data_IF_666902839604
#
_entry.id   IF_666902839604
#
_cell.length_a   1.000
_cell.length_b   1.000
_cell.length_c   1.000
_cell.angle_alpha   90.00
_cell.angle_beta   90.00
_cell.angle_gamma   90.00
#
_symmetry.space_group_name_H-M   'P 1'
#
loop_
_entity.id
_entity.type
_entity.pdbx_description
1 polymer ?
#
# COMPACT_ATOMS: atom_id res chain seq x y z
N UNK A 1 -19.72 9.45 -6.15
CA UNK A 1 -18.99 11.02 -5.37
C UNK A 1 -17.70 10.52 -5.88
N UNK A 2 -16.75 11.74 -6.01
CA UNK A 2 -15.99 11.69 -6.67
C UNK A 2 -14.54 10.62 -5.51
N UNK A 3 -14.10 9.58 -5.97
CA UNK A 3 -12.98 8.89 -5.48
C UNK A 3 -11.67 9.86 -4.85
N UNK A 4 -11.96 10.56 -4.34
CA UNK A 4 -10.75 11.34 -3.18
C UNK A 4 -10.18 10.73 -3.16
N UNK A 5 -8.35 10.10 -3.31
CA UNK A 5 -7.42 9.58 -3.23
C UNK A 5 -7.00 9.95 -1.84
N UNK A 6 -6.50 9.57 -0.94
CA UNK A 6 -5.38 9.86 0.06
C UNK A 6 -4.30 8.81 0.05
N UNK A 7 -3.22 9.90 0.30
CA UNK A 7 -2.06 8.91 0.48
C UNK A 7 -1.35 8.75 1.81
N UNK A 8 -0.90 7.65 2.42
CA UNK A 8 -0.49 7.57 3.67
C UNK A 8 0.70 6.85 3.61
N UNK A 9 1.53 7.22 4.60
CA UNK A 9 2.46 6.92 4.73
C UNK A 9 3.09 5.90 5.98
N UNK A 10 4.30 5.04 6.08
CA UNK A 10 4.10 4.31 6.71
C UNK A 10 5.54 4.04 6.90
N UNK A 11 6.31 3.99 8.44
CA UNK A 11 7.18 3.64 8.99
C UNK A 11 7.38 2.26 8.91
N UNK A 12 8.27 1.71 8.48
CA UNK A 12 8.42 -0.05 9.06
C UNK A 12 9.72 -0.33 9.19
N UNK A 13 9.74 -1.20 10.60
CA UNK A 13 10.95 -0.68 11.58
C UNK A 13 11.73 -2.34 11.70
N UNK A 14 12.71 -2.89 11.16
CA UNK A 14 13.13 -4.17 11.64
C UNK A 14 13.54 -3.76 13.06
N UNK A 15 13.26 -5.09 13.63
CA UNK A 15 13.71 -5.29 15.63
C UNK A 15 14.48 -6.57 15.38
N UNK A 16 15.67 -6.07 14.74
CA UNK A 16 16.62 -7.31 15.53
C UNK A 16 16.25 -7.53 17.21
N UNK A 17 16.82 -9.41 17.41
CA UNK A 17 16.94 -10.06 18.50
C UNK A 17 18.59 -9.55 18.84
N UNK A 18 18.65 -9.61 20.69
CA UNK A 18 19.65 -8.63 20.94
C UNK A 18 20.94 -8.80 20.95
N UNK A 19 21.49 -9.65 19.91
CA UNK A 19 22.94 -10.15 19.89
C UNK A 19 22.92 -8.81 18.48
N UNK A 20 22.73 -8.24 17.79
CA UNK A 20 23.26 -7.14 17.03
C UNK A 20 22.22 -6.13 16.84
N UNK A 21 22.24 -4.82 17.40
CA UNK A 21 21.52 -4.05 16.93
C UNK A 21 21.18 -3.14 15.79
N UNK A 22 22.28 -2.99 14.94
CA UNK A 22 22.97 -2.32 14.21
C UNK A 22 22.38 -2.93 12.45
N UNK A 23 21.60 -3.88 12.69
CA UNK A 23 21.06 -4.59 11.60
C UNK A 23 20.57 -3.98 10.37
N UNK A 24 20.68 -3.63 9.72
CA UNK A 24 20.52 -3.09 8.38
C UNK A 24 18.86 -4.12 7.82
N UNK A 25 18.68 -3.19 6.27
CA UNK A 25 17.51 -4.15 5.34
C UNK A 25 18.35 -4.71 4.88
N UNK A 26 19.50 -4.26 4.35
CA UNK A 26 20.31 -5.33 3.60
C UNK A 26 20.95 -6.62 4.32
N UNK A 27 21.29 -6.51 5.58
CA UNK A 27 21.57 -7.62 6.00
C UNK A 27 20.02 -8.53 6.51
N UNK A 28 19.04 -7.58 6.52
CA UNK A 28 17.92 -9.01 6.47
C UNK A 28 17.45 -9.24 5.61
N UNK A 29 17.97 -8.60 4.51
CA UNK A 29 17.37 -9.28 3.07
C UNK A 29 18.51 -10.51 2.47
N UNK A 30 19.66 -9.97 3.01
CA UNK A 30 20.59 -11.37 3.17
C UNK A 30 19.98 -12.20 3.91
N UNK A 31 19.75 -12.81 5.00
CA UNK A 31 19.50 -13.80 5.85
C UNK A 31 18.18 -13.98 5.06
N UNK A 32 17.26 -13.41 4.52
CA UNK A 32 16.05 -14.02 3.88
C UNK A 32 16.04 -14.53 2.97
N UNK A 33 17.15 -14.35 2.16
CA UNK A 33 16.99 -14.30 -0.11
C UNK A 33 18.39 -14.72 0.00
N UNK A 34 19.49 -14.69 0.79
CA UNK A 34 20.61 -14.63 0.02
C UNK A 34 21.52 -16.21 0.43
N UNK A 35 21.76 -16.76 -0.87
CA UNK A 35 22.47 -18.07 -0.29
C UNK A 35 23.86 -18.13 -0.17
N UNK A 36 24.61 -16.91 -0.26
CA UNK A 36 26.13 -16.62 0.16
C UNK A 36 26.63 -15.08 0.44
N UNK A 37 27.51 -14.57 1.23
CA UNK A 37 27.97 -13.55 1.63
C UNK A 37 28.00 -11.88 0.44
N UNK A 38 28.11 -12.91 -0.39
CA UNK A 38 28.56 -12.07 -1.70
C UNK A 38 27.51 -11.42 -2.27
N UNK A 39 26.33 -11.82 -1.84
CA UNK A 39 24.88 -11.48 -2.65
C UNK A 39 24.30 -9.65 -3.16
N UNK A 40 24.90 -9.39 -4.59
CA UNK A 40 24.66 -7.88 -4.48
C UNK A 40 23.19 -7.27 -3.98
N UNK A 41 23.30 -5.89 -3.49
CA UNK A 41 21.89 -5.33 -3.75
C UNK A 41 21.46 -5.28 -4.48
N UNK A 42 21.28 -5.08 -6.23
CA UNK A 42 20.83 -4.96 -6.91
C UNK A 42 19.74 -6.90 -6.94
N UNK A 43 20.70 -8.05 -7.00
CA UNK A 43 19.86 -9.05 -6.65
C UNK A 43 19.38 -9.03 -5.27
N UNK A 44 19.28 -9.11 -4.08
CA UNK A 44 18.60 -8.59 -3.26
C UNK A 44 17.45 -7.76 -3.26
N UNK A 45 17.01 -7.10 -4.40
CA UNK A 45 16.02 -5.95 -4.55
C UNK A 45 15.25 -6.76 -5.39
N UNK A 46 15.97 -7.49 -6.62
CA UNK A 46 15.25 -8.42 -7.34
C UNK A 46 14.31 -9.65 -6.73
N UNK A 47 15.35 -10.60 -5.57
CA UNK A 47 14.35 -11.18 -4.70
C UNK A 47 13.34 -10.74 -3.93
N UNK A 48 13.65 -9.61 -3.63
CA UNK A 48 12.28 -9.39 -2.54
C UNK A 48 11.41 -8.45 -3.28
N UNK A 49 11.30 -7.83 -4.62
CA UNK A 49 10.63 -7.58 -5.49
C UNK A 49 9.45 -9.21 -6.35
N UNK A 50 10.16 -10.11 -6.46
CA UNK A 50 9.81 -10.68 -6.83
C UNK A 50 8.83 -11.41 -5.75
N UNK A 51 9.01 -11.81 -4.40
CA UNK A 51 8.66 -12.27 -3.24
C UNK A 51 7.70 -11.31 -3.07
N UNK A 52 7.62 -9.87 -3.58
CA UNK A 52 6.49 -9.10 -3.39
C UNK A 52 5.50 -9.51 -4.27
N UNK A 53 5.81 -9.63 -5.14
CA UNK A 53 4.63 -10.14 -6.43
C UNK A 53 3.99 -11.26 -6.61
N UNK A 54 4.96 -12.63 -5.60
CA UNK A 54 4.19 -13.73 -5.50
C UNK A 54 3.65 -13.27 -4.47
N UNK A 55 3.43 -13.11 -3.30
CA UNK A 55 2.77 -12.91 -1.85
C UNK A 55 1.72 -11.46 -2.20
N UNK A 56 1.58 -10.82 -3.27
CA UNK A 56 0.27 -10.10 -2.92
C UNK A 56 -0.94 -10.85 -3.83
N UNK A 57 0.07 -11.79 -4.21
CA UNK A 57 -1.46 -12.17 -5.31
C UNK A 57 -1.70 -11.66 -7.00
N UNK A 58 -0.74 -13.30 -7.73
CA UNK A 58 -0.84 -13.17 -9.05
C UNK A 58 -2.22 -13.85 -9.46
N UNK A 59 -1.84 -15.37 -9.33
CA UNK A 59 -2.93 -16.30 -10.02
C UNK A 59 -4.22 -15.84 -9.21
N UNK A 60 -3.92 -15.90 -7.50
CA UNK A 60 -4.82 -16.21 -6.65
C UNK A 60 -4.83 -14.37 -6.08
N UNK A 61 -5.75 -14.39 -5.54
CA UNK A 61 -5.77 -12.96 -4.63
C UNK A 61 -5.15 -13.35 -3.11
N UNK A 62 -4.33 -12.33 -2.36
CA UNK A 62 -4.33 -12.54 -1.16
C UNK A 62 -5.42 -12.23 -0.70
N UNK A 63 -5.87 -12.76 0.67
CA UNK A 63 -6.93 -12.78 1.35
C UNK A 63 -6.62 -12.41 3.04
N UNK A 64 -7.22 -11.16 3.26
CA UNK A 64 -7.43 -10.85 4.74
C UNK A 64 -8.98 -11.22 5.16
N UNK A 65 -9.02 -12.76 5.85
CA UNK A 65 -9.94 -13.33 5.90
C UNK A 65 -10.62 -12.46 7.46
N UNK A 66 -9.62 -11.32 8.62
CA UNK A 66 -10.80 -10.78 9.38
C UNK A 66 -11.24 -9.55 8.97
N UNK A 67 -10.37 -8.83 8.10
CA UNK A 67 -11.02 -7.71 7.27
C UNK A 67 -11.68 -7.88 6.13
N UNK A 68 -12.27 -9.09 5.50
CA UNK A 68 -13.01 -10.08 4.22
C UNK A 68 -12.79 -9.17 3.38
N UNK A 69 -11.20 -8.46 2.91
CA UNK A 69 -10.54 -8.01 1.74
C UNK A 69 -9.60 -8.75 0.87
N UNK A 70 -9.47 -8.46 -0.18
CA UNK A 70 -8.24 -8.91 -1.13
C UNK A 70 -7.07 -7.71 -1.59
N UNK A 71 -6.42 -8.39 -1.63
CA UNK A 71 -5.32 -7.13 -2.48
C UNK A 71 -4.35 -8.49 -3.48
N UNK A 72 -3.96 -7.68 -4.42
CA UNK A 72 -3.73 -8.53 -6.10
C UNK A 72 -2.71 -7.43 -6.92
N UNK A 73 -2.55 -8.43 -7.72
CA UNK A 73 -1.57 -7.49 -9.30
C UNK A 73 -2.39 -7.42 -9.94
N UNK A 74 -2.46 -5.86 -10.83
CA UNK A 74 -3.39 -5.29 -11.74
C UNK A 74 -3.18 -5.93 -12.79
N UNK A 75 -3.91 -6.77 -13.31
CA UNK A 75 -3.94 -7.81 -14.58
C UNK A 75 -4.38 -6.62 -15.75
N UNK A 76 -5.18 -5.61 -15.40
CA UNK A 76 -5.26 -4.46 -16.58
C UNK A 76 -4.25 -3.79 -17.32
N UNK A 77 -3.05 -3.96 -15.99
CA UNK A 77 -1.99 -2.79 -16.36
C UNK A 77 -1.40 -1.47 -16.56
N UNK A 78 -2.39 -1.15 -16.08
CA UNK A 78 -2.60 0.63 -15.80
C UNK A 78 -1.23 1.40 -15.81
N UNK A 79 -0.93 0.57 -14.42
CA UNK A 79 0.49 1.11 -13.75
C UNK A 79 1.35 -0.25 -13.00
N UNK A 80 1.82 -0.95 -14.22
CA UNK A 80 2.70 -2.21 -13.07
C UNK A 80 3.73 -1.89 -12.10
N UNK A 81 3.69 -3.24 -11.51
CA UNK A 81 4.27 -2.64 -10.38
C UNK A 81 5.94 -3.07 -11.25
N UNK A 82 6.76 -2.35 -10.83
CA UNK A 82 8.20 -1.82 -11.20
C UNK A 82 9.09 -1.73 -10.10
N UNK A 83 10.44 -2.39 -10.58
CA UNK A 83 11.87 -2.50 -9.44
C UNK A 83 13.00 -1.46 -9.94
N UNK A 84 13.05 -0.57 -9.23
CA UNK A 84 13.90 0.77 -9.37
C UNK A 84 15.26 -0.25 -8.42
N UNK A 85 15.82 -0.68 -9.02
CA UNK A 85 17.51 -1.51 -8.17
C UNK A 85 18.13 -0.27 -7.89
N UNK A 86 18.75 0.56 -8.23
CA UNK A 86 19.60 1.47 -8.17
C UNK A 86 19.13 2.80 -6.96
N UNK A 87 17.52 2.24 -6.71
CA UNK A 87 17.43 3.80 -5.58
C UNK A 87 16.51 3.14 -5.10
N UNK A 88 16.49 1.66 -4.69
CA UNK A 88 15.86 0.63 -3.76
C UNK A 88 14.18 0.77 -3.42
N UNK A 89 13.83 0.73 -4.86
CA UNK A 89 12.41 1.29 -4.76
C UNK A 89 11.26 0.36 -5.45
N UNK A 90 10.24 -0.16 -4.61
CA UNK A 90 9.84 -1.09 -5.94
C UNK A 90 8.09 0.01 -6.15
N UNK A 91 7.50 0.34 -6.64
CA UNK A 91 6.17 1.02 -6.78
C UNK A 91 5.29 0.67 -8.01
N UNK A 92 4.08 0.85 -7.65
CA UNK A 92 3.18 0.47 -9.10
C UNK A 92 1.27 0.32 -8.39
N UNK A 93 0.88 -0.26 -9.37
CA UNK A 93 -0.96 -0.54 -8.44
C UNK A 93 -1.35 -1.33 -8.62
N UNK A 94 -1.54 -1.58 -7.65
CA UNK A 94 -2.14 -2.83 -7.13
C UNK A 94 -3.88 -3.13 -7.18
N UNK A 95 -4.35 -3.95 -7.16
CA UNK A 95 -6.28 -4.29 -6.71
C UNK A 95 -6.15 -4.67 -5.76
N UNK A 96 -7.27 -4.18 -5.30
CA UNK A 96 -8.18 -5.03 -3.48
C UNK A 96 -9.50 -4.39 -3.79
N UNK A 97 -9.71 -5.02 -2.49
CA UNK A 97 -11.24 -4.57 -2.32
C UNK A 97 -12.44 -5.65 -1.00
N UNK A 98 -13.68 -5.78 -0.88
CA UNK A 98 -14.41 -6.53 -0.15
C UNK A 98 -14.92 -7.66 -1.28
N UNK A 99 -14.56 -8.49 0.04
CA UNK A 99 -15.19 -9.95 -0.50
C UNK A 99 -16.06 -10.53 0.44
N UNK A 100 -16.91 -11.64 -0.04
CA UNK A 100 -17.76 -12.42 1.01
C UNK A 100 -19.14 -11.81 1.57
N UNK A 101 -19.33 -10.39 0.57
CA UNK A 101 -20.62 -9.98 1.30
C UNK A 101 -21.79 -10.35 -0.29
N UNK A 102 -22.92 -10.78 0.11
CA UNK A 102 -23.97 -10.76 -0.75
C UNK A 102 -24.63 -9.42 -1.09
N UNK A 103 -24.28 -9.10 -2.29
CA UNK A 103 -24.75 -7.98 -2.87
C UNK A 103 -25.03 -8.13 -4.36
N UNK A 104 -26.37 -7.33 -4.40
CA UNK A 104 -26.80 -7.25 -5.74
C UNK A 104 -26.02 -5.80 -6.66
N UNK A 105 -25.63 -6.06 -7.97
CA UNK A 105 -25.46 -4.53 -8.70
C UNK A 105 -26.58 -4.90 -9.84
N UNK A 106 -27.07 -3.59 -10.10
CA UNK A 106 -27.90 -3.14 -10.89
C UNK A 106 -27.59 -1.80 -11.38
N UNK A 107 -27.82 -1.63 -13.21
CA UNK A 107 -28.06 -0.82 -14.17
C UNK A 107 -28.87 0.54 -13.31
N UNK A 108 -28.34 1.60 -13.24
CA UNK A 108 -29.12 2.79 -12.53
C UNK A 108 -29.90 3.39 -13.43
N UNK A 109 -29.64 2.95 -14.80
CA UNK A 109 -30.44 3.51 -16.40
C UNK A 109 -31.49 2.93 -16.47
N UNK A 110 -31.43 1.24 -15.89
CA UNK A 110 -32.48 0.60 -16.17
C UNK A 110 -32.81 -0.50 -15.18
N UNK A 111 -33.90 -0.63 -14.75
CA UNK A 111 -34.77 -0.87 -13.72
C UNK A 111 -34.90 -2.47 -14.17
N UNK A 112 -34.07 -3.65 -14.68
CA UNK A 112 -34.38 -4.71 -15.02
C UNK A 112 -33.55 -5.49 -15.07
N UNK A 113 -33.21 -7.03 -14.73
CA UNK A 113 -31.88 -7.89 -14.32
C UNK A 113 -31.16 -6.94 -13.29
N UNK A 114 -31.20 -7.64 -12.42
CA UNK A 114 -30.40 -7.51 -10.99
C UNK A 114 -29.49 -8.82 -11.49
N UNK A 115 -28.56 -8.54 -11.03
CA UNK A 115 -27.20 -9.77 -10.88
C UNK A 115 -26.95 -9.58 -9.69
N UNK A 116 -26.43 -10.87 -9.27
CA UNK A 116 -25.78 -11.11 -7.52
C UNK A 116 -24.70 -11.23 -7.82
N UNK A 117 -23.85 -10.63 -6.99
CA UNK A 117 -22.28 -10.97 -6.60
C UNK A 117 -21.86 -12.16 -5.07
N UNK A 118 -21.94 -13.07 -6.11
CA UNK A 118 -21.72 -14.63 -5.26
C UNK A 118 -20.44 -13.65 -4.07
N UNK A 119 -20.53 -14.94 -2.46
CA UNK A 119 -19.64 -14.74 -1.80
C UNK A 119 -18.20 -14.52 -2.09
N UNK A 120 -17.69 -15.54 -3.33
CA UNK A 120 -16.37 -15.79 -3.49
C UNK A 120 -16.00 -14.59 -4.51
N UNK A 121 -16.50 -12.85 -4.77
CA UNK A 121 -16.31 -12.28 -6.29
C UNK A 121 -15.92 -11.37 -5.00
N UNK A 122 -15.07 -10.70 -5.27
CA UNK A 122 -14.34 -8.94 -4.43
C UNK A 122 -14.98 -7.70 -5.46
N UNK A 123 -15.70 -6.62 -5.07
CA UNK A 123 -15.76 -5.38 -5.69
C UNK A 123 -14.53 -4.63 -5.79
N UNK A 124 -13.65 -4.56 -6.65
CA UNK A 124 -12.16 -4.04 -6.55
C UNK A 124 -12.10 -2.95 -7.12
N UNK A 125 -11.05 -1.95 -6.54
CA UNK A 125 -10.52 -0.71 -6.91
C UNK A 125 -8.96 -1.23 -7.15
N UNK A 126 -8.45 -0.02 -7.34
CA UNK A 126 -6.88 0.43 -8.14
C UNK A 126 -6.10 1.50 -6.60
N UNK A 127 -5.09 0.70 -6.16
CA UNK A 127 -4.65 1.23 -5.19
C UNK A 127 -3.30 1.66 -5.27
N UNK A 128 -2.39 2.66 -5.42
CA UNK A 128 -0.70 3.12 -5.84
C UNK A 128 0.18 2.71 -4.38
N UNK A 129 0.65 1.87 -4.18
CA UNK A 129 2.03 1.52 -3.44
C UNK A 129 3.11 1.31 -4.13
N UNK A 130 3.79 2.25 -2.95
CA UNK A 130 5.34 2.43 -3.00
C UNK A 130 6.35 1.57 -2.05
N UNK A 131 7.09 0.70 -1.51
CA UNK A 131 8.12 0.40 -0.94
C UNK A 131 9.53 0.89 -1.39
N UNK A 132 10.18 1.49 -0.04
CA UNK A 132 11.68 1.54 -0.55
C UNK A 132 12.50 1.29 1.15
N UNK A 133 12.89 0.16 0.62
CA UNK A 133 13.38 -0.55 2.11
C UNK A 133 14.76 -0.09 2.07
N UNK A 134 14.95 0.86 2.44
CA UNK A 134 16.46 1.75 3.10
C UNK A 134 17.58 0.82 3.53
N UNK A 135 18.19 0.12 2.47
CA UNK A 135 19.22 -0.86 2.30
C UNK A 135 20.24 -0.76 3.55
N UNK A 136 20.54 0.64 3.59
CA UNK A 136 21.70 1.01 4.52
C UNK A 136 21.19 1.30 6.20
N UNK A 137 20.17 1.08 6.39
CA UNK A 137 19.32 1.62 7.70
C UNK A 137 18.37 0.38 8.06
N UNK A 138 17.47 0.59 9.32
CA UNK A 138 16.98 -0.49 10.04
C UNK A 138 15.35 -0.21 9.71
N UNK A 139 14.93 0.87 8.76
CA UNK A 139 13.62 1.15 8.16
C UNK A 139 13.22 1.27 6.86
N UNK A 140 12.01 0.95 6.67
CA UNK A 140 11.68 1.26 4.96
C UNK A 140 10.69 1.92 5.06
N UNK A 141 10.21 3.20 3.65
CA UNK A 141 8.92 3.37 4.06
C UNK A 141 7.92 2.85 3.02
N UNK A 142 6.78 2.74 3.34
CA UNK A 142 5.68 2.54 2.55
C UNK A 142 4.57 3.45 2.60
N UNK A 143 4.72 3.71 0.98
CA UNK A 143 3.25 4.96 0.66
C UNK A 143 2.11 3.12 0.22
N UNK A 144 1.07 3.71 0.91
CA UNK A 144 -0.08 3.36 -0.07
C UNK A 144 -1.28 4.28 -0.36
N UNK A 145 -1.70 4.03 -1.22
CA UNK A 145 -3.13 4.80 -1.80
C UNK A 145 -4.24 4.06 -0.80
N UNK A 146 -5.46 5.07 -0.77
CA UNK A 146 -6.72 4.74 -0.16
C UNK A 146 -7.60 5.49 -0.38
N UNK A 147 -8.93 5.13 -0.35
CA UNK A 147 -10.35 5.83 -0.45
C UNK A 147 -11.22 6.42 0.53
N UNK A 148 -11.71 7.67 0.61
CA UNK A 148 -12.58 7.64 1.71
C UNK A 148 -13.45 6.65 2.01
N UNK A 149 -14.17 6.22 1.08
CA UNK A 149 -15.13 4.89 1.25
C UNK A 149 -14.57 3.61 1.19
N UNK A 150 -13.13 3.17 0.81
CA UNK A 150 -12.82 2.28 0.56
C UNK A 150 -11.09 2.35 0.52
N UNK A 151 -10.63 1.30 1.46
CA UNK A 151 -9.12 1.21 1.86
C UNK A 151 -8.84 0.00 2.19
N UNK A 152 -7.57 -0.30 1.76
CA UNK A 152 -6.87 -1.74 1.57
C UNK A 152 -5.81 -1.43 2.82
N UNK A 153 -5.42 -0.52 3.84
CA UNK A 153 -4.41 -0.26 4.53
C UNK A 153 -3.80 -1.45 5.44
N UNK A 154 -5.46 -2.26 6.18
CA UNK A 154 -5.10 -3.28 6.64
C UNK A 154 -4.51 -4.52 6.16
N UNK A 155 -5.25 -4.81 5.27
CA UNK A 155 -4.45 -6.02 4.55
C UNK A 155 -3.39 -5.58 3.84
N UNK A 156 -2.78 -4.50 3.33
CA UNK A 156 -1.37 -4.55 2.98
C UNK A 156 -0.53 -4.21 4.18
N UNK A 157 -0.90 -3.94 5.23
CA UNK A 157 -0.30 -3.85 6.63
C UNK A 157 0.73 -4.97 7.15
N UNK A 158 -0.60 -6.03 6.71
CA UNK A 158 -0.56 -7.54 7.54
C UNK A 158 0.29 -7.99 5.85
N UNK A 159 0.32 -8.22 4.75
CA UNK A 159 0.76 -8.76 4.41
C UNK A 159 2.38 -8.48 3.94
N UNK A 160 2.66 -6.58 4.46
CA UNK A 160 3.85 -6.81 4.33
C UNK A 160 4.99 -6.76 5.80
N UNK A 161 3.79 -7.23 6.74
CA UNK A 161 4.48 -7.85 7.79
C UNK A 161 4.87 -9.52 7.67
N UNK A 162 4.16 -10.36 6.87
CA UNK A 162 4.26 -11.23 6.16
C UNK A 162 5.58 -11.62 5.39
N UNK A 163 5.76 -10.11 4.57
CA UNK A 163 6.42 -10.42 3.19
C UNK A 163 8.19 -10.22 3.80
N UNK A 164 8.23 -9.10 4.78
CA UNK A 164 8.78 -9.06 6.17
C UNK A 164 9.05 -9.89 7.07
N UNK A 165 8.95 -10.89 6.72
CA UNK A 165 8.57 -11.60 8.13
C UNK A 165 9.64 -13.38 8.28
N UNK A 166 9.59 -13.80 8.76
CA UNK A 166 9.90 -15.40 8.76
C UNK A 166 11.51 -15.35 8.89
N UNK A 167 12.37 -14.33 9.88
CA UNK A 167 13.60 -14.50 9.70
C UNK A 167 14.22 -14.79 11.20
N UNK A 168 14.94 -15.71 11.60
CA UNK A 168 14.76 -16.24 13.24
C UNK A 168 15.66 -15.01 14.21
N UNK A 169 16.60 -14.06 13.80
CA UNK A 169 17.28 -13.04 14.04
C UNK A 169 16.59 -11.70 14.01
N UNK A 170 15.35 -11.80 13.68
CA UNK A 170 14.40 -10.87 13.65
C UNK A 170 12.94 -10.76 14.64
N UNK A 171 12.15 -9.91 15.35
CA UNK A 171 10.87 -10.22 16.29
C UNK A 171 9.96 -9.78 14.97
N UNK A 172 9.04 -9.42 15.32
CA UNK A 172 7.80 -8.84 14.05
C UNK A 172 7.96 -8.06 13.80
N UNK A 173 8.02 -7.36 12.72
CA UNK A 173 7.91 -6.25 11.97
C UNK A 173 7.03 -4.95 12.19
N UNK A 174 7.36 -3.82 12.48
CA UNK A 174 6.57 -2.98 13.06
C UNK A 174 6.56 -1.88 11.68
N UNK A 175 5.16 -1.88 11.96
CA UNK A 175 4.26 -1.18 10.22
C UNK A 175 3.73 0.32 11.58
N UNK A 176 4.04 1.45 11.31
CA UNK A 176 3.92 3.05 12.32
C UNK A 176 3.19 3.64 11.09
N UNK A 177 2.13 4.48 10.97
CA UNK A 177 1.77 5.65 10.27
C UNK A 177 2.90 6.88 10.33
N UNK A 178 3.40 7.30 9.42
CA UNK A 178 4.47 8.38 9.52
C UNK A 178 3.60 9.41 9.79
N UNK A 179 4.12 10.38 10.96
CA UNK A 179 3.63 11.75 10.94
C UNK A 179 4.85 12.59 11.02
N UNK A 180 5.18 13.69 10.14
CA UNK A 180 6.26 14.58 10.24
C UNK A 180 6.28 15.33 11.26
N UNK A 181 7.24 15.79 11.63
CA UNK A 181 7.89 16.43 12.52
C UNK A 181 7.04 17.88 12.80
N UNK A 182 7.21 18.51 11.46
CA UNK A 182 6.35 19.90 11.63
C UNK A 182 5.22 19.66 12.03
N UNK A 183 4.33 18.76 11.45
CA UNK A 183 2.64 18.67 12.17
C UNK A 183 2.82 18.50 13.41
N UNK A 184 3.63 17.80 13.95
CA UNK A 184 3.39 17.09 15.30
C UNK A 184 3.91 18.53 16.58
N UNK A 185 4.79 19.53 16.04
CA UNK A 185 5.33 20.60 16.26
C UNK A 185 4.31 21.30 16.47
N UNK A 186 3.38 21.73 15.01
CA UNK A 186 2.25 22.43 14.82
C UNK A 186 0.81 22.17 15.89
N UNK A 187 0.91 20.59 16.20
CA UNK A 187 -0.19 20.23 16.93
C UNK A 187 0.24 20.57 18.54
N UNK A 188 1.11 20.62 18.94
CA UNK A 188 1.59 20.70 20.35
C UNK A 188 1.73 22.30 20.54
N UNK A 189 2.07 23.31 19.59
CA UNK A 189 2.08 24.65 19.42
C UNK A 189 0.55 25.11 19.68
N UNK A 190 -0.45 24.55 19.06
CA UNK A 190 -1.84 24.93 18.86
C UNK A 190 -2.90 23.94 19.93
N UNK A 191 -2.25 23.01 20.30
CA UNK A 191 -3.67 21.93 21.50
C UNK A 191 -2.97 22.21 22.57
N UNK A 192 -2.76 23.53 22.77
CA UNK A 192 -2.74 24.36 24.45
C UNK A 192 -4.42 25.00 24.30
N UNK A 193 -4.71 24.45 23.97
CA UNK A 193 -6.28 25.16 23.17
C UNK A 193 -7.04 24.08 22.36
N UNK A 194 -7.81 23.02 23.17
CA UNK A 194 -9.06 22.50 23.00
C UNK A 194 -8.26 20.79 22.08
N UNK A 195 -8.58 19.73 23.25
CA UNK A 195 -7.52 18.88 22.61
C UNK A 195 -8.55 17.20 21.51
N UNK A 196 -9.66 17.87 21.45
CA UNK A 196 -10.62 16.65 20.65
C UNK A 196 -11.49 17.06 19.04
N UNK A 197 -11.19 18.27 18.42
CA UNK A 197 -12.04 18.31 17.56
C UNK A 197 -11.08 18.89 16.08
N UNK A 198 -9.71 18.71 16.26
CA UNK A 198 -8.82 19.00 15.38
C UNK A 198 -8.40 18.05 14.38
N UNK A 199 -8.07 16.94 14.87
CA UNK A 199 -7.89 15.71 14.12
C UNK A 199 -8.39 15.10 12.62
N UNK A 200 -9.42 15.47 12.64
CA UNK A 200 -10.79 15.68 11.92
C UNK A 200 -10.75 16.78 10.14
N UNK A 201 -10.44 17.73 11.04
CA UNK A 201 -10.20 18.98 10.15
C UNK A 201 -8.90 18.83 9.37
N UNK A 202 -7.68 18.57 10.30
CA UNK A 202 -6.17 18.63 9.16
C UNK A 202 -5.85 17.71 8.30
N UNK A 203 -6.98 16.71 7.91
CA UNK A 203 -6.50 15.56 7.34
C UNK A 203 -6.80 15.91 6.01
N UNK A 204 -8.07 16.59 5.74
CA UNK A 204 -8.39 17.40 4.17
C UNK A 204 -8.13 17.72 3.66
N UNK A 205 -7.08 19.14 4.17
CA UNK A 205 -6.30 20.05 3.53
C UNK A 205 -4.91 19.64 2.70
N UNK A 206 -4.61 19.03 3.93
CA UNK A 206 -3.08 18.50 3.24
C UNK A 206 -3.11 17.18 2.05
N UNK A 207 -4.23 16.56 2.31
CA UNK A 207 -3.95 15.64 1.66
C UNK A 207 -4.70 16.10 -0.08
N UNK A 208 -5.65 16.86 -0.04
CA UNK A 208 -5.87 17.43 -1.07
C UNK A 208 -4.91 18.13 -1.66
N UNK A 209 -3.70 19.04 -1.25
CA UNK A 209 -2.69 19.79 -1.78
C UNK A 209 -1.43 19.16 -2.19
N UNK A 210 -1.34 17.65 -1.75
CA UNK A 210 -0.41 16.71 -2.40
C UNK A 210 -0.93 15.85 -3.12
N UNK A 211 -2.25 15.36 -3.24
CA UNK A 211 -2.97 14.94 -4.33
C UNK A 211 -3.33 15.64 -5.71
N UNK A 212 -3.51 16.98 -5.32
CA UNK A 212 -3.03 17.94 -6.70
C UNK A 212 -1.87 17.96 -7.14
N UNK A 213 -1.05 18.22 -6.70
CA UNK A 213 0.44 17.97 -6.90
C UNK A 213 0.62 16.95 -7.53
N UNK A 214 0.40 15.82 -7.50
CA UNK A 214 0.59 14.24 -8.08
C UNK A 214 -0.23 14.47 -9.50
N UNK A 215 -1.81 14.92 -9.31
CA UNK A 215 -2.55 15.35 -10.60
C UNK A 215 -1.91 16.07 -11.68
N UNK A 216 -1.19 16.84 -10.99
CA UNK A 216 -0.23 17.71 -11.90
C UNK A 216 0.73 17.66 -12.51
N UNK A 217 1.53 16.46 -12.31
CA UNK A 217 2.75 15.79 -12.93
C UNK A 217 2.59 14.37 -13.30
N UNK A 218 1.36 13.71 -13.09
CA UNK A 218 0.48 13.01 -14.07
C UNK A 218 -0.61 13.26 -14.06
N UNK A 219 -1.23 13.90 -14.90
CA UNK A 219 -2.89 14.27 -15.50
C UNK A 219 -3.39 12.71 -16.00
N UNK A 220 -4.85 12.31 -15.24
CA UNK A 220 -5.46 11.18 -15.38
C UNK A 220 -6.28 12.18 -16.37
N UNK A 221 -5.45 11.42 -17.95
CA UNK A 221 -6.30 11.62 -18.63
C UNK A 221 -8.11 11.23 -18.78
N UNK A 222 -8.33 12.53 -19.68
CA UNK A 222 -9.67 12.36 -19.20
C UNK A 222 -10.20 11.18 -19.90
N UNK A 223 -11.22 9.91 -19.12
CA UNK A 223 -11.50 9.15 -19.66
C UNK A 223 -12.16 9.39 -20.96
N UNK A 224 -12.44 9.50 -22.20
CA UNK A 224 -12.97 9.72 -23.07
C UNK A 224 -13.87 8.22 -23.33
N UNK A 225 -15.03 8.89 -22.93
CA UNK A 225 -15.86 7.56 -23.27
C UNK A 225 -16.21 7.07 -24.38
N UNK A 226 -16.04 5.50 -24.63
CA UNK A 226 -15.96 5.55 -26.11
C UNK A 226 -17.73 5.21 -26.19
N UNK A 227 -18.38 6.28 -26.67
CA UNK A 227 -20.08 5.95 -27.08
C UNK A 227 -19.65 6.24 -28.75
N UNK A 228 -19.70 4.72 -29.36
CA UNK A 228 -19.68 5.05 -31.20
C UNK A 228 -21.19 5.74 -31.35
N UNK A 229 -20.99 6.83 -31.63
CA UNK A 229 -22.08 7.42 -32.45
C UNK A 229 -22.36 6.78 -33.79
N UNK A 230 -23.90 6.38 -34.29
CA UNK A 230 -24.91 5.93 -35.04
C UNK A 230 -24.34 4.40 -35.09
#
# INVERSE_FOLDING_TARGET
MAHNPKLNVYIISLKPKKQDENKTFREFLKEKYAKNSDTSDKALMIYLFTSFINGVGQDEFHKDDKSKKVIGIDDGNMLPMTLYSDTWMIDGVIEGGKYGILREYQDTEKKEGKTEIKPNYAVLDKYYILLNPILNDKYAVLLTQSYTEESIQGPINEFIRELLGGCDNYFKVDVEPFVPKRLKEKYDLKSATKPLKVLIAFTRPLITEFADNLNLKHPLLPTISPYPTM
#
